data_IF_405313636958
#
_entry.id   IF_405313636958
#
_cell.length_a   1.000
_cell.length_b   1.000
_cell.length_c   1.000
_cell.angle_alpha   90.00
_cell.angle_beta   90.00
_cell.angle_gamma   90.00
#
_symmetry.space_group_name_H-M   'P 1'
#
loop_
_entity.id
_entity.type
_entity.pdbx_description
1 polymer ?
#
# COMPACT_ATOMS: atom_id res chain seq x y z
N UNK A 1 5.79 12.17 12.59
CA UNK A 1 6.39 11.51 11.36
C UNK A 1 6.32 11.92 9.93
N UNK A 2 6.84 12.20 9.55
CA UNK A 2 6.63 12.64 7.71
C UNK A 2 7.19 11.45 6.51
N UNK A 3 5.74 11.47 5.85
CA UNK A 3 6.09 10.77 4.91
C UNK A 3 6.93 11.66 3.20
N UNK A 4 7.77 11.07 2.75
CA UNK A 4 8.81 11.48 1.48
C UNK A 4 7.81 12.19 0.96
N UNK A 5 8.28 13.27 0.81
CA UNK A 5 7.55 14.85 0.18
C UNK A 5 7.32 14.63 -0.88
N UNK A 6 7.61 13.10 -1.92
CA UNK A 6 6.54 13.14 -3.00
C UNK A 6 5.64 12.00 -3.10
N UNK A 7 5.51 11.69 -1.78
CA UNK A 7 4.78 10.54 -1.79
C UNK A 7 3.30 10.89 -0.89
N UNK A 8 2.27 11.22 -1.93
CA UNK A 8 1.35 10.81 -0.85
C UNK A 8 0.15 10.13 -0.64
N UNK A 9 -0.72 10.07 0.13
CA UNK A 9 -1.99 8.97 0.78
C UNK A 9 -3.11 10.13 0.79
N UNK A 10 -3.80 9.63 0.46
CA UNK A 10 -5.71 10.21 0.14
C UNK A 10 -6.53 8.72 0.49
N UNK A 11 -7.69 9.11 1.21
CA UNK A 11 -8.72 8.31 1.12
C UNK A 11 -10.53 8.76 1.19
N UNK A 12 -11.32 7.88 1.08
CA UNK A 12 -12.58 8.94 0.48
C UNK A 12 -13.26 7.33 1.39
N UNK A 13 -14.39 7.85 1.59
CA UNK A 13 -15.61 6.79 2.55
C UNK A 13 -16.32 6.41 1.23
N UNK A 14 -16.59 5.23 0.82
CA UNK A 14 -17.05 4.44 -0.16
C UNK A 14 -18.39 4.69 0.16
N UNK A 15 -19.69 5.54 -0.72
CA UNK A 15 -21.18 5.72 -0.37
C UNK A 15 -21.88 4.84 -0.62
N UNK A 16 -22.10 3.92 0.02
CA UNK A 16 -23.63 3.27 -0.18
C UNK A 16 -23.85 3.01 -1.29
N UNK A 17 -24.10 1.63 -2.34
CA UNK A 17 -24.61 1.16 -3.42
C UNK A 17 -23.76 2.01 -4.86
N UNK A 18 -22.33 2.69 -4.58
CA UNK A 18 -20.84 2.80 -5.26
C UNK A 18 -20.23 1.56 -4.98
N UNK A 19 -19.24 1.04 -6.17
CA UNK A 19 -18.23 0.33 -6.30
C UNK A 19 -16.94 0.70 -5.70
N UNK A 20 -16.09 0.48 -4.70
CA UNK A 20 -15.13 0.99 -4.17
C UNK A 20 -13.98 1.11 -4.94
N UNK A 21 -14.17 0.35 -6.21
CA UNK A 21 -12.86 0.36 -7.34
C UNK A 21 -13.02 1.81 -8.22
N UNK A 22 -14.28 2.23 -8.18
CA UNK A 22 -14.79 3.79 -9.06
C UNK A 22 -14.12 4.92 -8.15
N UNK A 23 -14.42 4.87 -6.90
CA UNK A 23 -13.80 5.70 -5.68
C UNK A 23 -12.26 5.56 -5.73
N UNK A 24 -12.00 4.63 -5.72
CA UNK A 24 -10.04 4.59 -5.60
C UNK A 24 -9.95 4.90 -7.22
N UNK A 25 -10.48 4.88 -8.25
CA UNK A 25 -9.79 5.42 -9.34
C UNK A 25 -9.97 6.88 -9.58
N UNK A 26 -11.47 7.67 -9.02
CA UNK A 26 -11.30 8.86 -8.61
C UNK A 26 -10.44 9.17 -8.28
N UNK A 27 -9.79 9.22 -6.78
CA UNK A 27 -8.65 9.31 -6.05
C UNK A 27 -7.34 9.26 -6.73
N UNK A 28 -6.93 8.21 -7.41
CA UNK A 28 -6.17 8.78 -8.35
C UNK A 28 -6.01 9.11 -9.56
N UNK A 29 -7.41 9.76 -9.96
CA UNK A 29 -7.20 10.34 -10.97
C UNK A 29 -7.06 11.80 -10.33
N UNK A 30 -7.33 12.23 -9.68
CA UNK A 30 -7.34 13.53 -8.26
C UNK A 30 -5.43 13.76 -8.11
N UNK A 31 -4.87 12.78 -7.74
CA UNK A 31 -3.60 12.87 -7.30
C UNK A 31 -2.70 12.55 -8.40
N UNK A 32 -2.73 12.47 -9.84
CA UNK A 32 -2.53 12.13 -10.87
C UNK A 32 -3.04 12.34 -12.04
N UNK A 33 -3.60 14.17 -12.19
CA UNK A 33 -3.69 14.02 -13.16
C UNK A 33 -3.23 13.79 -14.48
N UNK A 34 -4.24 13.65 -15.59
CA UNK A 34 -3.36 12.60 -17.03
C UNK A 34 -2.85 11.56 -16.76
N UNK A 35 -3.05 10.63 -15.75
CA UNK A 35 -2.66 9.29 -15.38
C UNK A 35 -3.81 7.89 -15.65
N UNK A 36 -3.36 7.51 -16.72
CA UNK A 36 -4.59 6.26 -17.15
C UNK A 36 -3.95 5.10 -16.20
N UNK A 37 -4.69 4.72 -15.59
CA UNK A 37 -4.88 3.49 -14.56
C UNK A 37 -5.34 2.27 -14.61
N UNK A 38 -4.68 1.27 -15.00
CA UNK A 38 -4.88 -0.03 -14.92
C UNK A 38 -4.50 -1.11 -13.79
N UNK A 39 -5.45 -1.93 -14.03
CA UNK A 39 -4.99 -3.00 -13.20
C UNK A 39 -5.73 -4.63 -13.95
N UNK A 40 -4.65 -5.48 -13.92
CA UNK A 40 -5.47 -6.87 -14.42
C UNK A 40 -3.87 -7.85 -14.01
N UNK A 41 -4.70 -8.94 -13.72
CA UNK A 41 -4.28 -10.07 -12.92
C UNK A 41 -3.09 -10.65 -14.00
N UNK A 42 -2.13 -11.01 -13.40
CA UNK A 42 -0.97 -11.36 -14.55
C UNK A 42 -1.09 -13.35 -14.68
N UNK A 43 -2.17 -13.51 -13.87
CA UNK A 43 -2.30 -15.31 -13.69
C UNK A 43 -3.71 -15.16 -14.58
N UNK A 44 -4.95 -14.37 -14.62
CA UNK A 44 -6.08 -14.49 -15.10
C UNK A 44 -6.15 -13.33 -16.32
N UNK A 45 -5.96 -12.66 -16.27
CA UNK A 45 -5.99 -11.14 -16.84
C UNK A 45 -7.62 -10.42 -16.58
N UNK A 46 -8.37 -10.78 -15.24
CA UNK A 46 -9.03 -9.84 -14.86
C UNK A 46 -8.34 -8.68 -14.14
N UNK A 47 -9.44 -8.18 -14.03
CA UNK A 47 -9.82 -6.97 -12.80
C UNK A 47 -9.03 -5.90 -12.02
N UNK A 48 -8.40 -7.65 -10.97
CA UNK A 48 -8.43 -7.89 -9.54
C UNK A 48 -7.05 -7.95 -9.88
N UNK A 49 -5.74 -7.88 -11.00
CA UNK A 49 -4.41 -7.25 -10.74
C UNK A 49 -4.09 -6.21 -9.83
N UNK A 50 -2.55 -6.08 -10.07
CA UNK A 50 -1.67 -4.77 -9.09
C UNK A 50 -2.07 -3.77 -10.09
N UNK A 51 -2.51 -2.48 -9.09
CA UNK A 51 -2.48 -1.27 -9.76
C UNK A 51 -1.25 -0.92 -10.31
N UNK A 52 -1.17 -0.21 -12.05
CA UNK A 52 -0.46 0.15 -12.68
C UNK A 52 -0.67 1.73 -13.25
N UNK A 53 0.22 2.33 -13.26
CA UNK A 53 -0.17 3.82 -13.84
C UNK A 53 0.95 4.03 -15.20
N UNK A 54 -0.04 4.42 -15.86
CA UNK A 54 1.03 4.82 -17.19
C UNK A 54 0.49 6.61 -18.09
N UNK A 55 1.23 6.82 -18.68
CA UNK A 55 0.91 8.14 -19.24
C UNK A 55 1.83 9.37 -18.58
N UNK A 56 2.03 9.17 -17.02
CA UNK A 56 2.41 9.68 -16.47
C UNK A 56 3.75 8.85 -15.61
N UNK A 57 5.11 9.39 -14.71
CA UNK A 57 5.49 8.81 -14.28
C UNK A 57 5.80 9.14 -13.10
N UNK A 58 4.98 7.63 -11.99
CA UNK A 58 4.11 7.63 -10.71
C UNK A 58 4.27 5.99 -10.75
N UNK A 59 3.99 5.77 -9.49
CA UNK A 59 3.47 4.41 -8.87
C UNK A 59 2.33 4.43 -8.07
N UNK A 60 1.46 3.96 -7.98
CA UNK A 60 0.44 3.97 -7.39
C UNK A 60 0.19 2.53 -6.58
N UNK A 61 -0.63 2.44 -5.38
CA UNK A 61 -1.47 1.78 -4.46
C UNK A 61 -2.86 2.00 -4.37
N UNK A 62 -3.36 0.78 -3.69
CA UNK A 62 -5.01 0.75 -3.19
C UNK A 62 -4.75 -0.31 -2.51
N UNK A 63 -5.47 0.38 -1.15
CA UNK A 63 -6.27 -0.39 -0.33
C UNK A 63 -7.82 -0.15 -0.17
N UNK A 64 -8.49 -1.07 0.70
CA UNK A 64 -9.84 -1.19 0.90
C UNK A 64 -10.20 -1.43 2.67
N UNK A 65 -10.84 -0.63 3.77
CA UNK A 65 -11.11 -1.31 4.93
C UNK A 65 -12.51 -0.87 5.42
N UNK A 66 -13.20 -1.22 6.21
CA UNK A 66 -14.51 -0.78 6.54
C UNK A 66 -15.05 0.36 6.05
N UNK A 67 -15.23 0.08 4.53
CA UNK A 67 -16.17 1.05 3.45
C UNK A 67 -15.25 2.69 3.05
N UNK A 68 -14.25 2.00 3.34
CA UNK A 68 -12.91 3.58 2.77
C UNK A 68 -11.91 2.68 1.62
N UNK A 69 -12.01 3.79 0.52
CA UNK A 69 -10.95 3.43 -0.50
C UNK A 69 -9.70 4.02 0.41
N UNK A 70 -8.85 4.05 0.17
CA UNK A 70 -7.24 4.50 0.38
C UNK A 70 -6.19 4.02 -0.56
N UNK A 71 -5.55 5.07 -0.77
CA UNK A 71 -4.42 5.14 -2.51
C UNK A 71 -3.31 5.89 -1.80
N UNK A 72 -2.60 5.22 -2.11
CA UNK A 72 -1.09 5.92 -2.03
C UNK A 72 -0.54 5.81 -3.25
N UNK A 73 0.35 7.15 -3.59
CA UNK A 73 1.01 7.79 -4.87
C UNK A 73 2.59 7.84 -4.54
N UNK A 74 3.40 7.86 -5.55
CA UNK A 74 5.03 8.50 -5.52
C UNK A 74 5.42 8.70 -7.04
N UNK A 75 5.78 9.84 -7.52
CA UNK A 75 6.56 10.08 -8.38
C UNK A 75 8.08 9.70 -8.69
N UNK A 76 8.72 9.71 -7.35
CA UNK A 76 10.12 9.00 -7.70
C UNK A 76 10.50 7.58 -6.79
N UNK A 77 9.58 7.44 -6.19
CA UNK A 77 9.67 5.48 -6.02
C UNK A 77 9.58 4.74 -6.67
N UNK A 78 10.16 3.92 -7.21
CA UNK A 78 10.24 2.92 -8.15
C UNK A 78 9.37 1.93 -7.93
N UNK A 79 8.40 1.65 -6.57
CA UNK A 79 6.71 1.14 -6.03
C UNK A 79 7.06 2.12 -4.72
N UNK A 80 5.20 1.69 -4.57
CA UNK A 80 4.92 1.74 -3.20
C UNK A 80 3.64 1.02 -2.93
N UNK A 81 3.09 0.32 -2.00
CA UNK A 81 2.55 -0.22 -1.30
C UNK A 81 1.78 0.55 -0.26
N UNK A 82 0.25 0.64 -0.23
CA UNK A 82 -0.10 1.08 0.31
C UNK A 82 -1.35 -0.18 1.19
N UNK A 83 -1.54 -0.55 2.34
CA UNK A 83 -2.72 -1.29 3.44
C UNK A 83 -3.20 -0.44 4.46
N UNK A 84 -4.61 -1.02 4.40
CA UNK A 84 -5.34 -0.42 5.16
C UNK A 84 -6.04 -1.77 6.31
N UNK A 85 -6.13 -1.68 7.06
CA UNK A 85 -6.81 -2.77 8.12
C UNK A 85 -8.16 -1.82 9.13
N UNK A 86 -8.62 -2.60 9.49
CA UNK A 86 -10.00 -2.33 10.70
C UNK A 86 -8.73 -2.34 11.97
N UNK A 87 -8.70 -1.33 12.64
CA UNK A 87 -8.52 -1.26 14.18
C UNK A 87 -8.69 -2.49 15.12
N UNK A 88 -9.57 -2.55 14.85
CA UNK A 88 -10.34 -4.31 15.50
C UNK A 88 -10.16 -5.27 14.62
N UNK A 89 -9.44 -5.66 13.79
CA UNK A 89 -9.27 -6.84 12.89
C UNK A 89 -9.36 -7.86 13.56
N UNK A 90 -10.11 -8.66 13.55
CA UNK A 90 -9.83 -10.30 14.28
C UNK A 90 -9.89 -11.81 13.20
N UNK A 91 -8.81 -12.64 13.58
CA UNK A 91 -7.97 -13.63 12.79
C UNK A 91 -7.48 -13.43 12.08
N UNK A 92 -6.33 -12.61 12.47
CA UNK A 92 -5.18 -12.37 11.71
C UNK A 92 -4.02 -13.29 12.42
N UNK A 93 -4.13 -14.13 13.45
CA UNK A 93 -3.56 -15.19 13.73
C UNK A 93 -3.89 -16.34 12.46
N UNK A 94 -4.59 -16.67 11.72
CA UNK A 94 -5.02 -17.39 11.04
C UNK A 94 -3.82 -17.61 9.72
N UNK A 95 -3.24 -16.12 9.65
CA UNK A 95 -2.19 -15.81 8.06
C UNK A 95 -1.31 -15.52 8.84
N UNK A 96 -0.77 -15.09 9.94
CA UNK A 96 0.46 -14.53 10.88
C UNK A 96 -0.16 -14.49 11.93
N UNK A 97 0.29 -15.59 12.44
CA UNK A 97 0.28 -15.89 14.02
C UNK A 97 1.41 -14.44 14.64
N UNK A 98 0.43 -14.41 16.27
CA UNK A 98 0.24 -12.81 17.01
C UNK A 98 0.39 -11.68 16.60
N UNK A 99 0.11 -11.54 15.06
CA UNK A 99 -0.06 -10.36 14.69
C UNK A 99 -1.29 -9.72 14.98
N UNK A 100 -0.71 -7.91 15.18
CA UNK A 100 -2.12 -7.13 15.38
C UNK A 100 -2.29 -6.41 14.14
N UNK A 101 -3.16 -5.64 13.90
CA UNK A 101 -3.84 -4.85 12.77
C UNK A 101 -2.64 -4.21 12.24
N UNK A 102 -1.75 -3.05 12.87
CA UNK A 102 -0.79 -2.57 12.69
C UNK A 102 0.61 -3.65 11.83
N UNK A 103 0.49 -4.44 12.80
CA UNK A 103 1.83 -5.34 12.02
C UNK A 103 1.70 -6.26 10.80
N UNK A 104 0.00 -6.24 10.36
CA UNK A 104 -0.07 -6.90 9.35
C UNK A 104 -0.73 -5.90 8.19
N UNK A 105 -0.90 -5.08 8.31
CA UNK A 105 -0.79 -3.58 7.52
C UNK A 105 0.53 -3.57 7.27
N UNK A 106 1.43 -3.38 7.96
CA UNK A 106 3.08 -3.29 7.42
C UNK A 106 3.21 -4.69 6.68
N UNK A 107 2.95 -5.53 6.62
CA UNK A 107 3.15 -6.69 6.23
C UNK A 107 2.53 -7.05 4.57
N UNK A 108 1.36 -6.49 4.93
CA UNK A 108 0.69 -5.95 3.44
C UNK A 108 1.14 -5.36 2.69
N UNK A 109 1.31 -3.85 3.19
CA UNK A 109 2.04 -2.82 2.20
C UNK A 109 3.63 -3.08 1.61
N UNK A 110 4.03 -4.07 2.30
CA UNK A 110 5.68 -4.58 1.86
C UNK A 110 5.07 -5.11 0.70
N UNK A 111 3.82 -6.76 1.10
CA UNK A 111 3.67 -7.24 -0.08
C UNK A 111 3.39 -6.56 -1.42
N UNK A 112 2.67 -5.36 -1.41
CA UNK A 112 2.14 -4.51 -2.25
C UNK A 112 2.88 -3.99 -2.77
N UNK A 113 4.00 -3.72 -2.10
CA UNK A 113 5.36 -2.49 -2.68
C UNK A 113 6.13 -3.57 -3.54
N UNK A 114 6.26 -5.01 -3.24
CA UNK A 114 7.33 -5.37 -3.75
C UNK A 114 6.12 -6.33 -5.28
N UNK A 115 5.31 -6.42 -4.88
CA UNK A 115 4.19 -7.02 -6.30
C UNK A 115 4.02 -8.18 -6.45
N UNK A 116 4.37 -9.23 -6.24
CA UNK A 116 4.50 -10.72 -5.98
C UNK A 116 3.03 -11.21 -4.75
N UNK A 117 2.63 -9.67 -4.03
CA UNK A 117 1.46 -9.65 -3.40
C UNK A 117 1.57 -11.58 -2.29
N UNK A 118 0.39 -12.45 -2.66
CA UNK A 118 0.10 -13.40 -1.85
C UNK A 118 0.99 -14.56 -2.65
N UNK A 119 1.61 -14.55 -3.85
CA UNK A 119 2.58 -15.58 -4.07
C UNK A 119 3.86 -15.49 -3.00
N UNK A 120 3.80 -14.81 -2.40
CA UNK A 120 5.00 -15.21 -1.11
C UNK A 120 3.99 -14.68 0.43
N UNK A 121 4.53 -16.11 0.65
CA UNK A 121 3.89 -16.25 2.98
C UNK A 121 4.24 -14.73 3.42
N UNK A 122 2.73 -14.46 4.05
CA UNK A 122 2.97 -12.87 4.64
C UNK A 122 4.53 -13.23 5.76
N UNK A 123 4.87 -14.35 6.64
CA UNK A 123 5.26 -14.90 7.17
C UNK A 123 7.11 -14.70 6.86
N UNK A 124 7.25 -14.61 5.77
CA UNK A 124 8.42 -14.09 4.98
C UNK A 124 8.38 -12.63 5.13
N UNK A 125 7.71 -11.73 5.44
CA UNK A 125 8.28 -10.41 5.69
C UNK A 125 8.32 -10.10 7.19
N UNK A 126 9.81 -9.42 6.94
CA UNK A 126 10.23 -8.78 8.19
C UNK A 126 10.26 -7.39 8.34
N UNK A 127 9.57 -6.96 9.63
CA UNK A 127 9.49 -5.94 9.80
C UNK A 127 10.44 -5.24 11.15
N UNK A 128 10.76 -4.60 11.13
CA UNK A 128 11.96 -3.37 12.10
C UNK A 128 11.96 -2.30 11.92
N UNK A 129 11.32 -2.23 13.66
CA UNK A 129 11.42 -0.84 13.33
C UNK A 129 12.49 0.54 13.71
N UNK A 130 12.67 1.42 13.17
CA UNK A 130 13.57 2.40 13.46
C UNK A 130 13.29 3.57 14.87
N UNK A 131 14.35 4.27 15.19
CA UNK A 131 14.52 4.95 16.24
C UNK A 131 13.60 6.43 16.17
N UNK A 132 12.81 6.74 14.51
CA UNK A 132 12.28 8.16 14.43
C UNK A 132 11.15 7.37 14.02
N UNK A 133 10.40 6.35 14.53
CA UNK A 133 9.33 5.80 14.73
C UNK A 133 8.95 5.18 12.97
N UNK A 134 9.19 4.99 12.40
CA UNK A 134 9.80 4.74 11.07
C UNK A 134 10.02 3.42 11.02
N UNK A 135 9.75 2.30 10.14
CA UNK A 135 10.55 0.62 9.85
C UNK A 135 10.66 0.70 8.70
N UNK A 136 11.59 -0.68 8.47
CA UNK A 136 12.21 -1.12 7.14
C UNK A 136 11.37 -2.66 7.04
N UNK A 137 10.86 -2.75 5.97
CA UNK A 137 9.83 -4.12 5.58
C UNK A 137 11.24 -4.28 4.74
N UNK A 138 11.34 -5.76 4.39
CA UNK A 138 11.86 -7.01 3.49
C UNK A 138 11.54 -7.80 3.33
N UNK A 139 10.82 -8.37 2.08
CA UNK A 139 11.02 -10.25 1.94
C UNK A 139 12.29 -10.65 2.00
N UNK A 140 12.19 -11.75 3.10
CA UNK A 140 13.57 -12.36 2.49
C UNK A 140 14.26 -12.60 1.81
N UNK A 141 14.11 -12.40 0.42
CA UNK A 141 14.66 -12.63 -0.69
C UNK A 141 14.48 -11.06 -1.54
N UNK A 142 13.90 -10.04 -0.99
CA UNK A 142 13.59 -8.70 -1.78
C UNK A 142 14.75 -7.81 -0.57
N UNK A 143 14.36 -6.83 -2.18
CA UNK A 143 14.91 -5.39 -1.40
C UNK A 143 14.32 -5.03 -0.05
N UNK A 144 14.94 -4.12 0.31
CA UNK A 144 14.07 -3.47 1.44
C UNK A 144 13.67 -2.00 1.19
N UNK A 145 12.29 -1.79 2.31
CA UNK A 145 11.20 -0.82 1.88
C UNK A 145 11.60 0.35 2.82
N UNK A 146 11.13 1.11 2.85
CA UNK A 146 11.14 2.55 3.87
C UNK A 146 9.55 2.21 4.20
N UNK A 147 9.39 2.15 5.44
CA UNK A 147 7.84 2.05 5.97
C UNK A 147 7.75 3.23 7.22
N UNK A 148 6.20 3.32 6.96
CA UNK A 148 5.42 4.60 7.42
C UNK A 148 4.14 4.34 8.28
N UNK A 149 3.89 4.21 9.06
CA UNK A 149 2.40 3.89 9.59
C UNK A 149 1.36 5.42 9.60
N UNK A 150 0.31 5.47 8.59
CA UNK A 150 0.23 7.45 8.57
C UNK A 150 -1.28 7.15 9.35
N UNK A 151 -1.69 8.99 9.27
CA UNK A 151 -3.10 9.06 9.88
C UNK A 151 -3.96 7.99 8.84
N UNK A 152 -4.94 7.66 8.94
CA UNK A 152 -5.70 6.93 7.88
C UNK A 152 -7.56 7.32 8.25
N UNK A 153 -8.50 6.57 7.86
CA UNK A 153 -9.87 7.24 8.15
C UNK A 153 -9.85 6.56 9.36
N UNK A 154 -11.08 7.43 10.13
CA UNK A 154 -11.40 7.01 11.54
C UNK A 154 -11.40 5.32 11.77
N UNK A 155 -10.74 4.88 13.14
CA UNK A 155 -10.87 3.23 13.42
C UNK A 155 -10.33 2.38 12.03
N UNK A 156 -8.89 2.75 11.47
CA UNK A 156 -8.68 2.31 10.54
C UNK A 156 -6.99 2.74 10.39
N UNK A 157 -6.39 1.21 10.23
CA UNK A 157 -5.11 1.45 10.56
C UNK A 157 -4.37 1.37 9.33
N UNK A 158 -3.43 2.59 8.79
CA UNK A 158 -2.73 2.58 7.72
C UNK A 158 -1.48 2.56 7.50
N UNK A 159 -0.65 1.82 6.95
CA UNK A 159 0.55 1.74 6.63
C UNK A 159 1.27 1.42 4.93
N UNK A 160 2.29 2.58 5.12
CA UNK A 160 2.88 2.63 3.38
C UNK A 160 4.32 2.40 3.27
N UNK A 161 4.58 1.64 2.35
CA UNK A 161 5.93 0.78 2.32
C UNK A 161 6.04 1.19 1.22
N UNK A 162 7.71 1.98 0.72
CA UNK A 162 8.06 2.64 -0.22
C UNK A 162 9.02 2.64 -0.45
N UNK A 163 9.56 1.98 -2.02
CA UNK A 163 11.32 1.43 -2.55
C UNK A 163 12.17 2.49 -1.92
N UNK A 164 12.85 2.56 -1.44
CA UNK A 164 13.83 3.62 -1.24
C UNK A 164 14.20 4.51 -2.55
N UNK A 165 14.30 5.53 -2.78
CA UNK A 165 13.72 6.18 -4.04
C UNK A 165 15.68 5.63 -4.73
N UNK A 166 15.88 5.63 -5.81
CA UNK A 166 17.12 5.58 -6.41
C UNK A 166 18.35 6.79 -5.46
N UNK A 167 18.83 6.37 -4.74
CA UNK A 167 19.69 7.39 -4.15
C UNK A 167 20.16 7.53 -4.92
N UNK A 168 20.28 9.37 -5.54
CA UNK A 168 21.23 9.80 -6.20
C UNK A 168 22.79 9.50 -6.43
N UNK A 169 23.17 8.60 -7.15
CA UNK A 169 23.98 7.96 -7.00
C UNK A 169 25.09 9.63 -7.53
N UNK A 170 25.41 9.84 -6.23
CA UNK A 170 26.35 11.37 -6.75
C UNK A 170 28.29 10.64 -5.86
#
# INVERSE_FOLDING_TARGET
MTLPPDVRVAWREVPPGLVRREVSRSLLAELLPGADVVSRCSACGGEHGRVRVTGVEATASVSYAEGWAVVATSRSAGSVGVDAVPAEATGLDNVLPGADARTWARVEAVLKADGRGLSVDPARVRIERRADDTWVGRVDDGAPYDGYDVVGPPDVVVAVAVSPGACAAR
#
